data_IF_473305942356
#
_entry.id   IF_473305942356
#
_cell.length_a   1.000
_cell.length_b   1.000
_cell.length_c   1.000
_cell.angle_alpha   90.00
_cell.angle_beta   90.00
_cell.angle_gamma   90.00
#
_symmetry.space_group_name_H-M   'P 1'
#
loop_
_entity.id
_entity.type
_entity.pdbx_description
1 polymer ?
#
# COMPACT_ATOMS: atom_id res chain seq x y z
N UNK A 1 -3.16 37.18 15.73
CA UNK A 1 -1.84 36.52 15.08
C UNK A 1 -2.10 35.49 14.34
N UNK A 2 -1.94 35.27 13.05
CA UNK A 2 -2.12 34.47 11.93
C UNK A 2 -1.35 32.87 12.69
N UNK A 3 -1.72 31.44 12.67
CA UNK A 3 -1.27 30.81 12.87
C UNK A 3 -0.33 30.22 11.44
N UNK A 4 0.70 30.68 10.95
CA UNK A 4 1.35 30.14 9.97
C UNK A 4 2.00 29.17 10.04
N UNK A 5 1.11 28.09 9.17
CA UNK A 5 1.76 26.62 9.37
C UNK A 5 2.59 26.63 8.16
N UNK A 6 4.00 25.79 8.97
CA UNK A 6 4.72 25.89 8.14
C UNK A 6 4.67 25.14 6.89
N UNK A 7 4.40 24.92 5.82
CA UNK A 7 4.34 24.67 4.56
C UNK A 7 6.34 24.39 3.96
N UNK A 8 6.05 22.82 4.16
CA UNK A 8 7.71 22.77 4.11
C UNK A 8 7.71 22.94 2.96
N UNK A 9 8.60 23.93 2.40
CA UNK A 9 8.98 24.16 1.28
C UNK A 9 10.36 23.17 0.60
N UNK A 10 10.10 21.84 0.30
CA UNK A 10 10.70 21.00 -0.70
C UNK A 10 11.09 21.41 -2.00
N UNK A 11 11.67 21.26 -2.49
CA UNK A 11 12.40 21.29 -3.99
C UNK A 11 11.31 20.33 -5.01
N UNK A 12 11.13 20.32 -6.09
CA UNK A 12 10.55 19.32 -6.69
C UNK A 12 11.52 17.97 -6.87
N UNK A 13 12.98 18.16 -7.04
CA UNK A 13 13.45 17.53 -7.00
C UNK A 13 13.62 16.81 -5.71
N UNK A 14 13.45 17.25 -4.74
CA UNK A 14 13.75 16.74 -3.56
C UNK A 14 12.16 15.83 -3.09
N UNK A 15 11.24 16.22 -3.66
CA UNK A 15 10.02 15.81 -3.64
C UNK A 15 9.94 14.00 -4.90
N UNK A 16 10.71 14.37 -6.18
CA UNK A 16 10.78 13.03 -6.80
C UNK A 16 11.74 11.99 -5.99
N UNK A 17 12.85 12.73 -5.36
CA UNK A 17 13.49 11.87 -4.67
C UNK A 17 12.69 10.84 -3.76
N UNK A 18 12.03 11.44 -2.76
CA UNK A 18 11.10 10.70 -1.85
C UNK A 18 10.13 9.92 -2.85
N UNK A 19 9.55 10.24 -3.93
CA UNK A 19 8.50 9.36 -4.37
C UNK A 19 9.46 7.79 -4.55
N UNK A 20 10.24 8.14 -5.66
CA UNK A 20 11.88 7.29 -5.82
C UNK A 20 11.67 6.02 -4.85
N UNK A 21 12.42 6.59 -3.60
CA UNK A 21 12.68 6.02 -2.77
C UNK A 21 11.63 5.13 -1.99
N UNK A 22 10.64 5.79 -1.90
CA UNK A 22 9.14 5.35 -1.21
C UNK A 22 8.49 3.86 -2.39
N UNK A 23 9.20 4.06 -3.68
CA UNK A 23 8.93 3.00 -5.04
C UNK A 23 9.64 2.06 -4.90
N UNK A 24 11.02 2.32 -4.47
CA UNK A 24 12.05 1.86 -4.30
C UNK A 24 11.86 0.37 -2.97
N UNK A 25 11.79 0.86 -1.72
CA UNK A 25 11.48 0.45 -0.47
C UNK A 25 10.38 -0.01 -0.95
N UNK A 26 9.12 0.45 -1.36
CA UNK A 26 7.96 -1.25 -1.57
C UNK A 26 8.80 -2.25 -2.62
N UNK A 27 9.56 -1.98 -3.61
CA UNK A 27 9.57 -3.18 -4.67
C UNK A 27 10.55 -4.08 -3.83
N UNK A 28 11.61 -3.40 -2.78
CA UNK A 28 12.68 -4.10 -2.15
C UNK A 28 11.55 -5.52 -1.05
N UNK A 29 10.31 -4.46 -0.10
CA UNK A 29 9.94 -5.17 0.41
C UNK A 29 8.73 -6.47 -0.27
N UNK A 30 8.97 -6.55 -1.18
CA UNK A 30 8.34 -7.71 -2.25
C UNK A 30 7.18 -7.18 -2.53
N UNK A 31 6.71 -5.79 -2.38
CA UNK A 31 5.17 -4.94 -2.81
C UNK A 31 4.25 -5.24 -1.70
N UNK A 32 4.67 -5.14 -0.62
CA UNK A 32 4.09 -4.86 0.36
C UNK A 32 3.32 -3.53 0.41
N UNK A 33 1.86 -3.91 0.69
CA UNK A 33 0.93 -2.96 0.39
C UNK A 33 0.27 -1.93 0.99
N UNK A 34 0.91 -2.14 1.96
CA UNK A 34 1.17 -1.22 3.64
C UNK A 34 2.35 -0.11 2.97
N UNK A 35 3.62 -0.33 2.60
CA UNK A 35 4.40 0.91 2.44
C UNK A 35 4.13 1.67 1.35
N UNK A 36 3.00 1.93 0.77
CA UNK A 36 2.41 3.18 -0.29
C UNK A 36 0.81 3.48 -0.04
N UNK A 37 0.77 4.31 -0.21
CA UNK A 37 -0.78 4.50 -0.01
C UNK A 37 -1.34 3.93 -0.62
N UNK A 38 -2.28 3.14 0.03
CA UNK A 38 -3.59 2.30 -0.87
C UNK A 38 -3.83 1.97 -1.98
N UNK A 39 -4.10 3.77 -2.55
CA UNK A 39 -4.65 4.10 -3.86
C UNK A 39 -3.93 3.94 -5.18
N UNK A 40 -2.06 3.78 -4.56
CA UNK A 40 -1.06 2.93 -5.47
C UNK A 40 -0.80 1.78 -5.59
N UNK A 41 -0.88 1.14 -4.43
CA UNK A 41 0.16 0.07 -3.62
C UNK A 41 -0.44 -0.90 -4.55
N UNK A 42 -1.98 -1.39 -4.24
CA UNK A 42 -2.86 -2.51 -5.17
C UNK A 42 -2.71 -2.62 -6.70
N UNK A 43 -3.38 -1.07 -7.23
CA UNK A 43 -3.80 -1.02 -8.36
C UNK A 43 -2.15 -1.28 -9.43
N UNK A 44 -0.65 -1.06 -8.59
CA UNK A 44 0.45 -0.75 -9.41
C UNK A 44 0.93 -2.42 -9.02
N UNK A 45 1.10 -3.61 -8.09
CA UNK A 45 1.07 -4.92 -8.01
C UNK A 45 -0.09 -5.38 -8.77
N UNK A 46 -1.12 -4.77 -9.10
CA UNK A 46 -2.14 -5.63 -10.35
C UNK A 46 -1.77 -5.75 -11.25
N UNK A 47 -1.00 -4.13 -11.79
CA UNK A 47 -0.33 -4.00 -13.03
C UNK A 47 1.19 -5.18 -13.68
N UNK A 48 1.95 -5.04 -12.57
CA UNK A 48 3.05 -5.87 -12.90
C UNK A 48 3.05 -7.56 -12.46
N UNK A 49 1.38 -7.95 -11.94
CA UNK A 49 1.03 -8.96 -12.19
C UNK A 49 0.65 -9.20 -14.08
N UNK A 50 -0.20 -8.33 -14.85
CA UNK A 50 -0.99 -8.12 -15.49
C UNK A 50 0.30 -7.77 -16.64
N UNK A 51 1.60 -7.46 -16.48
CA UNK A 51 2.83 -7.57 -16.93
C UNK A 51 3.38 -8.59 -17.21
N UNK A 52 3.08 -9.57 -16.39
CA UNK A 52 3.75 -10.96 -16.61
C UNK A 52 5.05 -11.50 -15.27
N UNK A 53 5.05 -9.81 -14.26
CA UNK A 53 6.13 -10.48 -13.37
C UNK A 53 5.82 -11.63 -12.09
N UNK A 54 6.76 -12.49 -12.05
CA UNK A 54 6.03 -14.08 -11.37
C UNK A 54 6.32 -13.50 -9.98
N UNK A 55 7.18 -12.43 -9.31
CA UNK A 55 7.04 -12.03 -7.79
C UNK A 55 5.46 -11.39 -7.67
N UNK A 56 5.21 -10.33 -8.54
CA UNK A 56 3.78 -9.71 -8.57
C UNK A 56 2.71 -10.55 -8.32
N UNK A 57 2.86 -11.86 -9.36
CA UNK A 57 2.18 -12.83 -9.31
C UNK A 57 2.20 -13.66 -7.73
N UNK A 58 2.77 -13.54 -7.47
CA UNK A 58 2.55 -14.61 -6.04
C UNK A 58 1.67 -13.31 -5.25
N UNK A 59 2.74 -12.69 -4.91
CA UNK A 59 2.01 -11.18 -3.83
C UNK A 59 0.71 -11.22 -3.83
N UNK A 60 0.31 -11.22 -4.86
CA UNK A 60 -0.69 -9.89 -5.52
C UNK A 60 -1.72 -11.27 -5.15
N UNK A 61 -1.76 -12.51 -5.25
CA UNK A 61 -2.55 -13.89 -4.73
C UNK A 61 -2.46 -13.72 -3.10
N UNK A 62 -1.57 -13.61 -2.50
CA UNK A 62 -1.11 -13.58 -1.25
C UNK A 62 -2.05 -12.15 -0.26
N UNK A 63 -1.82 -11.03 -0.86
CA UNK A 63 -2.79 -9.84 -0.79
C UNK A 63 -4.00 -10.52 -0.54
N UNK A 64 -4.72 -10.88 -2.06
CA UNK A 64 -6.20 -10.63 -2.24
C UNK A 64 -6.49 -12.10 -0.81
N UNK A 65 -5.73 -13.21 -0.88
CA UNK A 65 -6.32 -13.66 0.43
C UNK A 65 -6.12 -13.38 1.74
N UNK A 66 -5.65 -12.66 1.97
CA UNK A 66 -5.16 -11.99 3.16
C UNK A 66 -6.39 -10.97 3.45
N UNK A 67 -6.78 -10.15 2.44
CA UNK A 67 -7.92 -9.44 2.48
C UNK A 67 -9.23 -10.13 2.69
N UNK A 68 -9.72 -10.87 1.99
CA UNK A 68 -10.62 -12.06 2.00
C UNK A 68 -10.77 -12.50 3.98
N UNK A 69 -9.36 -13.28 4.54
CA UNK A 69 -9.48 -13.41 5.57
C UNK A 69 -9.69 -12.35 6.82
N UNK A 70 -9.11 -11.33 6.93
CA UNK A 70 -9.35 -10.28 7.39
C UNK A 70 -11.30 -10.23 7.41
N UNK A 71 -11.70 -10.03 6.38
CA UNK A 71 -12.79 -9.67 6.04
C UNK A 71 -13.74 -10.75 6.93
N UNK A 72 -13.75 -11.99 6.43
CA UNK A 72 -14.10 -13.06 7.25
C UNK A 72 -14.10 -13.11 8.91
N UNK A 73 -12.66 -12.84 9.28
CA UNK A 73 -12.82 -12.27 10.68
C UNK A 73 -12.93 -11.38 11.50
N UNK A 74 -13.13 -10.20 10.90
CA UNK A 74 -14.14 -9.12 11.00
C UNK A 74 -15.56 -9.63 11.58
N UNK A 75 -16.58 -10.38 10.99
CA UNK A 75 -17.27 -11.29 10.43
C UNK A 75 -17.49 -11.61 11.66
N UNK A 76 -17.16 -12.73 12.02
CA UNK A 76 -16.88 -13.54 12.70
C UNK A 76 -17.03 -12.78 14.70
N UNK A 77 -16.01 -11.83 14.19
CA UNK A 77 -16.04 -11.37 15.90
C UNK A 77 -17.06 -10.20 15.78
N UNK A 78 -17.45 -9.52 15.08
CA UNK A 78 -19.12 -8.90 15.30
C UNK A 78 -20.05 -9.21 15.99
N UNK A 79 -20.40 -10.99 15.37
CA UNK A 79 -21.18 -12.39 16.02
C UNK A 79 -20.99 -12.40 17.02
N UNK A 80 -19.86 -12.33 17.70
CA UNK A 80 -19.53 -12.72 19.18
C UNK A 80 -19.57 -11.58 19.98
N UNK A 81 -19.82 -9.90 19.62
CA UNK A 81 -20.34 -9.20 20.24
C UNK A 81 -21.56 -8.82 20.56
N UNK A 82 -22.37 -9.63 19.88
CA UNK A 82 -24.07 -9.52 19.96
C UNK A 82 -24.47 -10.39 20.93
N UNK A 83 -23.79 -11.08 21.80
CA UNK A 83 -24.02 -11.92 22.97
C UNK A 83 -23.18 -11.43 24.40
#
# INVERSE_FOLDING_TARGET
TPFTGTHYLITPEQEFWAHCSNLQTWAEHHYDTRLLHSNISFPLLRRLTEAGDPVAKQFFKDEIAERIKLGVLWEFEDEKRDY
#
